data_IF_104492834400
#
_entry.id   IF_104492834400
#
_cell.length_a   1.000
_cell.length_b   1.000
_cell.length_c   1.000
_cell.angle_alpha   90.00
_cell.angle_beta   90.00
_cell.angle_gamma   90.00
#
_symmetry.space_group_name_H-M   'P 1'
#
loop_
_entity.id
_entity.type
_entity.pdbx_description
1 polymer ?
#
# COMPACT_ATOMS: atom_id res chain seq x y z
N UNK A 1 -22.20 31.73 74.66
CA UNK A 1 -23.07 31.02 74.36
C UNK A 1 -23.74 32.19 73.16
N UNK A 2 -23.25 32.31 72.00
CA UNK A 2 -23.81 33.49 71.07
C UNK A 2 -24.08 32.70 69.73
N UNK A 3 -24.77 32.76 69.21
CA UNK A 3 -25.04 32.09 67.59
C UNK A 3 -25.58 32.65 66.83
N UNK A 4 -24.49 33.44 65.71
CA UNK A 4 -24.86 33.88 64.86
C UNK A 4 -25.44 33.63 63.50
N UNK A 5 -26.31 34.21 62.95
CA UNK A 5 -26.86 33.61 62.14
C UNK A 5 -26.73 34.03 60.77
N UNK A 6 -26.24 32.86 59.30
CA UNK A 6 -25.95 33.20 58.14
C UNK A 6 -26.92 33.09 57.38
N UNK A 7 -27.56 34.87 56.88
CA UNK A 7 -28.17 34.57 56.09
C UNK A 7 -28.02 34.50 54.43
N UNK A 8 -27.91 33.41 53.63
CA UNK A 8 -27.38 33.12 52.59
C UNK A 8 -28.53 33.91 51.36
N UNK A 9 -28.12 35.09 50.19
CA UNK A 9 -29.15 35.51 49.66
C UNK A 9 -28.89 34.64 48.21
N UNK A 10 -29.29 34.31 47.61
CA UNK A 10 -29.57 33.58 46.07
C UNK A 10 -29.46 34.63 45.04
N UNK A 11 -28.71 34.27 44.04
CA UNK A 11 -28.76 35.40 43.23
C UNK A 11 -30.05 34.88 42.19
N UNK A 12 -30.18 35.88 41.09
CA UNK A 12 -31.65 36.03 40.19
C UNK A 12 -30.49 35.74 39.16
N UNK A 13 -31.43 35.05 38.20
CA UNK A 13 -30.84 34.40 36.86
C UNK A 13 -30.79 35.26 36.07
N UNK A 14 -29.84 35.95 35.10
CA UNK A 14 -29.94 36.92 34.27
C UNK A 14 -30.14 36.28 32.98
N UNK A 15 -31.31 36.11 32.08
CA UNK A 15 -32.00 36.05 30.69
C UNK A 15 -31.51 36.81 29.61
N UNK A 16 -30.34 36.04 28.74
CA UNK A 16 -29.75 36.92 27.35
C UNK A 16 -30.15 36.89 26.44
N UNK A 17 -30.64 37.52 25.84
CA UNK A 17 -31.36 36.96 24.55
C UNK A 17 -30.67 37.01 23.41
N UNK A 18 -30.49 35.51 22.79
CA UNK A 18 -29.55 35.34 21.60
C UNK A 18 -30.66 35.95 20.19
N UNK A 19 -29.81 36.99 19.64
CA UNK A 19 -30.54 37.11 18.41
C UNK A 19 -30.27 35.79 17.15
N UNK A 20 -31.14 35.12 16.64
CA UNK A 20 -30.80 33.93 15.85
C UNK A 20 -30.67 34.68 14.24
N UNK A 21 -29.53 35.51 13.81
CA UNK A 21 -29.08 35.15 12.60
C UNK A 21 -29.38 33.94 11.39
N UNK A 22 -30.52 34.19 10.30
CA UNK A 22 -30.82 33.15 9.73
C UNK A 22 -30.01 33.55 8.59
N UNK A 23 -29.01 32.80 8.66
CA UNK A 23 -28.24 32.05 7.87
C UNK A 23 -29.03 31.16 6.49
N UNK A 24 -29.20 31.80 5.71
CA UNK A 24 -29.56 30.98 4.55
C UNK A 24 -28.71 30.23 3.93
N UNK A 25 -29.26 28.59 4.08
CA UNK A 25 -28.64 27.73 3.42
C UNK A 25 -28.08 28.33 2.21
N UNK A 26 -26.78 27.97 1.97
CA UNK A 26 -25.92 28.02 0.46
C UNK A 26 -26.31 26.58 -0.04
N UNK A 27 -27.22 26.90 -1.44
CA UNK A 27 -27.63 26.01 -2.33
C UNK A 27 -25.68 25.35 -3.30
N UNK A 28 -25.37 24.73 -2.84
CA UNK A 28 -24.18 24.03 -3.82
C UNK A 28 -24.90 23.22 -4.62
N UNK A 29 -24.37 24.19 -5.78
CA UNK A 29 -24.31 23.57 -7.03
C UNK A 29 -23.37 22.25 -7.01
N UNK A 30 -24.28 21.00 -7.64
CA UNK A 30 -23.82 19.93 -8.08
C UNK A 30 -22.79 20.26 -8.59
N UNK A 31 -21.59 19.25 -7.99
CA UNK A 31 -19.99 19.21 -9.24
C UNK A 31 -20.66 18.50 -10.66
N UNK A 32 -19.81 19.48 -11.40
CA UNK A 32 -19.92 18.84 -12.79
C UNK A 32 -19.71 17.72 -12.94
N UNK A 33 -20.19 16.45 -13.70
CA UNK A 33 -20.18 15.15 -13.78
C UNK A 33 -18.33 14.98 -14.22
N UNK A 34 -17.53 14.72 -14.04
CA UNK A 34 -15.73 14.42 -14.59
C UNK A 34 -16.20 13.90 -15.97
N UNK A 35 -15.13 14.14 -16.71
CA UNK A 35 -15.55 13.95 -18.08
C UNK A 35 -15.03 12.45 -17.60
N UNK A 36 -15.77 11.51 -18.77
CA UNK A 36 -15.60 9.90 -19.19
C UNK A 36 -14.29 9.73 -19.66
N UNK A 37 -13.58 8.96 -18.43
CA UNK A 37 -12.35 8.14 -18.94
C UNK A 37 -11.93 7.54 -20.53
N UNK A 38 -11.42 7.49 -21.10
CA UNK A 38 -11.06 6.82 -22.38
C UNK A 38 -10.93 5.24 -21.56
N UNK A 39 -12.03 4.63 -22.02
CA UNK A 39 -12.15 2.96 -22.05
C UNK A 39 -11.04 2.12 -22.74
N UNK A 40 -10.07 1.15 -22.70
CA UNK A 40 -9.95 0.84 -20.65
C UNK A 40 -8.79 2.07 -20.69
N UNK A 41 -9.41 2.18 -18.82
CA UNK A 41 -8.41 2.93 -18.42
C UNK A 41 -7.00 2.61 -18.21
N UNK A 42 -6.00 3.17 -18.25
CA UNK A 42 -4.80 2.84 -18.57
C UNK A 42 -3.93 3.42 -17.62
N UNK A 43 -3.30 2.29 -16.95
CA UNK A 43 -2.12 3.08 -15.62
C UNK A 43 -1.30 3.98 -16.59
N UNK A 44 -1.01 5.15 -15.55
CA UNK A 44 -0.04 6.36 -16.16
C UNK A 44 1.08 5.96 -16.30
N UNK A 45 1.68 5.42 -15.49
CA UNK A 45 2.96 4.78 -15.43
C UNK A 45 3.63 3.69 -16.79
N UNK A 46 2.36 3.20 -17.28
CA UNK A 46 2.84 2.15 -18.02
C UNK A 46 2.45 2.67 -19.38
N UNK A 47 4.20 2.33 -19.99
CA UNK A 47 3.69 2.83 -21.71
C UNK A 47 4.06 2.11 -22.55
N UNK A 48 3.99 0.60 -22.10
CA UNK A 48 4.50 -0.50 -23.49
C UNK A 48 3.28 -1.41 -23.79
N UNK A 49 3.55 -1.65 -24.95
CA UNK A 49 2.14 -2.77 -25.50
C UNK A 49 1.92 -3.45 -24.80
N UNK A 50 0.56 -3.68 -24.92
CA UNK A 50 -0.20 -5.07 -24.14
C UNK A 50 -0.14 -4.74 -22.44
N UNK A 51 -0.83 -3.22 -22.42
CA UNK A 51 -1.28 -2.35 -21.25
C UNK A 51 -2.12 -3.63 -20.06
N UNK A 52 -1.63 -4.06 -19.29
CA UNK A 52 -2.90 -4.22 -18.33
C UNK A 52 -3.69 -3.38 -18.08
N UNK A 53 -4.89 -3.70 -18.08
CA UNK A 53 -6.59 -3.00 -17.73
C UNK A 53 -6.21 -3.04 -15.98
N UNK A 54 -7.20 -1.92 -15.52
CA UNK A 54 -7.38 -2.02 -14.05
C UNK A 54 -7.84 -3.66 -13.69
N UNK A 55 -8.73 -3.79 -14.25
CA UNK A 55 -8.82 -5.44 -13.86
C UNK A 55 -8.21 -6.24 -13.59
N UNK A 56 -7.31 -6.50 -14.50
CA UNK A 56 -5.86 -7.19 -14.77
C UNK A 56 -5.29 -6.95 -13.74
N UNK A 57 -5.13 -6.00 -13.02
CA UNK A 57 -4.85 -5.44 -11.76
C UNK A 57 -5.49 -6.26 -10.33
N UNK A 58 -6.65 -5.61 -10.08
CA UNK A 58 -7.93 -6.29 -9.45
C UNK A 58 -7.72 -7.63 -9.29
N UNK A 59 -8.01 -8.26 -10.29
CA UNK A 59 -7.75 -9.67 -10.39
C UNK A 59 -6.38 -10.64 -10.00
N UNK A 60 -4.93 -9.67 -10.06
CA UNK A 60 -3.84 -9.97 -9.58
C UNK A 60 -3.85 -10.17 -8.03
N UNK A 61 -4.20 -8.61 -7.98
CA UNK A 61 -4.29 -8.57 -6.43
C UNK A 61 -5.05 -9.55 -5.57
N UNK A 62 -5.99 -9.98 -6.03
CA UNK A 62 -7.40 -10.74 -5.51
C UNK A 62 -6.60 -11.74 -5.16
N UNK A 63 -6.06 -12.69 -6.27
CA UNK A 63 -4.94 -13.65 -6.53
C UNK A 63 -3.94 -14.25 -5.78
N UNK A 64 -3.53 -12.75 -5.60
CA UNK A 64 -2.56 -12.37 -4.47
C UNK A 64 -2.71 -12.43 -3.11
N UNK A 65 -3.94 -12.10 -2.71
CA UNK A 65 -4.19 -11.87 -1.26
C UNK A 65 -4.69 -13.88 -0.89
N UNK A 66 -4.82 -14.63 -1.88
CA UNK A 66 -5.26 -15.69 -1.83
C UNK A 66 -3.78 -16.65 -1.87
N UNK A 67 -3.04 -16.25 -2.37
CA UNK A 67 -1.63 -16.99 -2.39
C UNK A 67 -1.19 -16.76 -0.47
N UNK A 68 -1.73 -15.33 -0.30
CA UNK A 68 -1.16 -15.07 1.66
C UNK A 68 -1.57 -15.98 2.00
N UNK A 69 -3.22 -16.27 2.28
CA UNK A 69 -3.67 -16.71 3.04
C UNK A 69 -3.09 -18.70 3.06
N UNK A 70 -3.21 -18.83 2.05
CA UNK A 70 -3.03 -20.35 1.95
C UNK A 70 -1.65 -20.31 2.54
N UNK A 71 -0.60 -19.21 2.46
CA UNK A 71 0.96 -19.47 3.08
C UNK A 71 0.71 -18.82 4.37
N UNK A 72 -0.14 -18.41 5.42
CA UNK A 72 -0.88 -18.66 6.53
C UNK A 72 -1.11 -19.87 7.56
N UNK A 73 -1.43 -20.93 6.22
CA UNK A 73 -1.71 -22.18 6.74
C UNK A 73 -0.53 -23.23 6.74
N UNK A 74 -0.92 -24.10 7.86
CA UNK A 74 -0.81 -23.72 9.04
C UNK A 74 0.49 -23.30 9.49
N UNK A 75 0.22 -21.80 10.21
CA UNK A 75 1.43 -21.21 11.14
C UNK A 75 1.45 -21.41 12.50
N UNK A 76 2.56 -21.89 13.15
CA UNK A 76 2.90 -22.47 14.38
C UNK A 76 3.05 -21.13 14.77
N UNK A 77 2.65 -20.88 16.29
CA UNK A 77 3.49 -19.72 17.23
C UNK A 77 4.69 -19.30 17.14
N UNK A 78 5.52 -20.09 17.20
CA UNK A 78 7.02 -19.59 17.09
C UNK A 78 7.42 -18.94 15.57
N UNK A 79 6.80 -19.12 14.79
CA UNK A 79 6.43 -18.56 13.57
C UNK A 79 5.99 -17.34 13.62
N UNK A 80 5.15 -17.31 14.03
CA UNK A 80 4.36 -15.67 13.88
C UNK A 80 5.38 -14.53 14.78
N UNK A 81 6.34 -15.41 15.89
CA UNK A 81 7.47 -14.46 16.05
C UNK A 81 8.69 -14.48 15.61
N UNK A 82 8.93 -14.92 14.43
CA UNK A 82 9.79 -15.18 13.71
C UNK A 82 9.95 -13.77 12.69
N UNK A 83 11.29 -13.21 12.47
CA UNK A 83 11.94 -12.40 11.90
C UNK A 83 12.02 -12.04 10.74
N UNK A 84 11.11 -11.69 10.36
CA UNK A 84 11.96 -11.28 8.37
C UNK A 84 12.19 -10.62 7.95
N UNK A 85 12.64 -10.78 6.46
CA UNK A 85 14.00 -9.87 5.59
C UNK A 85 13.46 -8.82 5.93
N UNK A 86 12.50 -7.89 5.79
CA UNK A 86 12.15 -6.39 6.50
C UNK A 86 12.27 -6.42 7.49
N UNK A 87 13.49 -5.58 7.97
CA UNK A 87 13.93 -5.41 9.29
C UNK A 87 13.09 -4.94 10.19
N UNK A 88 13.42 -5.52 11.58
CA UNK A 88 12.55 -5.17 12.91
C UNK A 88 10.67 -5.59 12.59
N UNK A 89 10.52 -6.48 11.61
CA UNK A 89 9.13 -7.34 11.08
C UNK A 89 9.42 -8.16 12.02
N UNK A 90 8.56 -8.79 12.58
CA UNK A 90 8.12 -10.49 12.55
C UNK A 90 6.90 -10.29 11.93
N UNK A 91 6.59 -11.63 11.64
CA UNK A 91 5.52 -12.30 10.79
C UNK A 91 4.16 -11.91 11.23
N UNK A 92 3.68 -11.82 12.40
CA UNK A 92 2.71 -11.03 12.90
C UNK A 92 2.80 -9.37 12.70
N UNK A 93 3.94 -9.04 12.61
CA UNK A 93 3.30 -7.26 12.43
C UNK A 93 3.67 -7.31 10.90
N UNK A 94 3.78 -7.98 10.14
CA UNK A 94 3.89 -8.00 8.65
C UNK A 94 2.72 -8.32 8.38
N UNK A 95 1.92 -9.31 8.79
CA UNK A 95 0.20 -9.72 8.26
C UNK A 95 -0.45 -8.40 9.32
N UNK A 96 -0.01 -7.67 10.13
CA UNK A 96 -0.50 -6.52 10.21
C UNK A 96 -0.87 -5.38 9.79
N UNK A 97 0.63 -5.28 8.75
CA UNK A 97 0.73 -4.03 7.66
C UNK A 97 -0.27 -4.41 6.40
N UNK A 98 -0.55 -5.65 6.21
CA UNK A 98 -1.09 -6.00 5.02
C UNK A 98 -2.83 -5.67 5.30
N UNK A 99 -3.13 -5.99 6.44
CA UNK A 99 -4.09 -6.18 6.60
C UNK A 99 -4.73 -4.26 6.87
N UNK A 100 -3.68 -3.79 7.32
CA UNK A 100 -4.06 -2.46 8.11
C UNK A 100 -4.10 -1.50 6.34
N UNK A 101 -3.29 -2.00 5.18
CA UNK A 101 -3.09 -1.70 3.79
C UNK A 101 -4.55 -1.85 3.26
N UNK A 102 -5.12 -3.10 3.18
CA UNK A 102 -6.17 -3.43 3.28
C UNK A 102 -7.35 -2.40 3.59
N UNK A 103 -7.41 -2.13 4.73
CA UNK A 103 -8.43 -1.27 5.87
C UNK A 103 -8.19 0.08 5.11
N UNK A 104 -6.78 0.60 4.62
CA UNK A 104 -6.74 1.67 4.29
C UNK A 104 -7.58 2.27 2.96
N UNK A 105 -8.13 1.09 2.22
CA UNK A 105 -8.87 1.06 1.32
C UNK A 105 -9.85 1.41 1.76
N UNK A 106 -10.72 0.38 2.71
CA UNK A 106 -11.98 0.99 2.95
C UNK A 106 -12.13 2.07 3.44
N UNK A 107 -11.26 2.65 4.39
CA UNK A 107 -11.01 4.11 4.98
C UNK A 107 -10.95 5.08 4.33
N UNK A 108 -10.44 5.18 2.77
CA UNK A 108 -9.86 5.80 1.13
C UNK A 108 -11.15 6.37 0.87
N UNK A 109 -12.13 4.95 0.84
CA UNK A 109 -13.06 4.54 -0.22
C UNK A 109 -14.42 5.74 0.46
N UNK A 110 -14.40 5.34 2.00
CA UNK A 110 -15.32 6.27 2.78
C UNK A 110 -15.35 7.83 3.02
N UNK A 111 -13.96 7.96 3.08
CA UNK A 111 -13.70 9.45 3.24
C UNK A 111 -14.38 10.26 2.09
N UNK A 112 -15.35 10.76 2.41
CA UNK A 112 -15.68 12.19 2.41
C UNK A 112 -15.14 13.58 2.31
N UNK A 113 -14.01 13.42 1.87
CA UNK A 113 -12.74 14.80 1.97
C UNK A 113 -12.41 15.89 1.05
N UNK A 114 -12.74 17.17 0.82
CA UNK A 114 -12.15 17.97 0.15
C UNK A 114 -10.63 18.17 0.33
N UNK A 115 -10.01 17.82 0.19
CA UNK A 115 -8.28 18.07 0.87
C UNK A 115 -8.18 18.89 -0.18
N UNK A 116 -7.53 19.94 -0.36
CA UNK A 116 -6.80 21.01 -0.91
C UNK A 116 -6.20 20.31 -2.67
N UNK A 117 -5.87 21.25 -3.21
CA UNK A 117 -5.05 20.92 -4.82
C UNK A 117 -4.12 20.41 -4.84
N UNK A 118 -3.53 19.05 -3.70
CA UNK A 118 -2.29 18.35 -3.88
C UNK A 118 -2.78 17.72 -5.59
N UNK A 119 -1.09 17.88 -6.13
CA UNK A 119 -0.89 17.14 -7.21
C UNK A 119 -1.79 15.68 -7.20
N UNK A 120 -2.17 15.43 -8.36
CA UNK A 120 -2.57 13.68 -8.31
C UNK A 120 -0.95 12.97 -9.03
N UNK A 121 -0.15 12.56 -8.15
CA UNK A 121 0.47 11.74 -8.46
C UNK A 121 0.47 10.15 -8.64
N UNK A 122 1.32 10.01 -10.36
CA UNK A 122 1.11 8.65 -10.63
C UNK A 122 1.71 7.47 -9.28
N UNK A 123 1.78 6.01 -9.73
CA UNK A 123 1.80 5.24 -8.22
C UNK A 123 3.40 5.23 -8.49
N UNK A 124 4.10 5.79 -8.88
CA UNK A 124 5.78 5.48 -9.15
C UNK A 124 6.02 6.81 -7.75
N UNK A 125 5.25 8.07 -8.03
CA UNK A 125 5.68 9.02 -6.92
C UNK A 125 5.49 9.30 -6.41
N UNK A 126 4.23 8.72 -5.68
CA UNK A 126 2.73 8.46 -4.86
C UNK A 126 3.62 7.31 -3.66
N UNK A 127 4.27 6.45 -4.19
CA UNK A 127 5.58 5.53 -3.31
C UNK A 127 6.32 6.57 -2.65
N UNK A 128 7.44 7.51 -3.37
CA UNK A 128 7.95 8.30 -2.77
C UNK A 128 7.60 9.15 -1.90
N UNK A 129 6.57 10.03 -2.22
CA UNK A 129 5.57 10.86 -1.42
C UNK A 129 5.51 10.19 0.57
N UNK A 130 5.39 8.95 -0.08
CA UNK A 130 4.74 8.03 1.10
C UNK A 130 5.57 7.43 2.02
N UNK A 131 7.21 7.23 1.44
CA UNK A 131 8.32 7.47 2.14
C UNK A 131 8.28 8.23 3.74
N UNK A 132 8.11 9.41 3.63
CA UNK A 132 7.69 9.84 4.80
C UNK A 132 6.59 9.89 5.83
N UNK A 133 5.77 8.71 5.56
CA UNK A 133 4.71 8.58 6.20
C UNK A 133 4.94 6.58 7.61
N UNK A 134 6.18 6.23 7.04
CA UNK A 134 6.82 5.27 7.23
C UNK A 134 6.63 4.60 8.65
N UNK A 135 6.69 6.19 9.70
CA UNK A 135 6.51 5.84 11.22
C UNK A 135 4.85 5.04 11.56
N UNK A 136 4.17 6.30 10.95
CA UNK A 136 2.36 5.98 11.23
C UNK A 136 2.43 4.42 11.18
N UNK A 137 2.56 4.26 9.87
CA UNK A 137 2.65 2.66 9.20
C UNK A 137 2.88 1.70 9.63
N UNK A 138 4.53 1.68 10.27
CA UNK A 138 5.31 0.81 11.16
C UNK A 138 3.89 0.67 12.63
N UNK A 139 3.36 1.61 13.16
CA UNK A 139 2.56 2.01 14.67
C UNK A 139 1.09 1.40 14.34
N UNK A 140 0.47 1.50 13.23
CA UNK A 140 -0.62 1.22 13.05
C UNK A 140 -0.57 -0.12 12.40
N UNK A 141 0.34 -1.21 11.89
CA UNK A 141 0.70 -2.62 11.63
C UNK A 141 0.93 -3.25 12.72
N UNK A 142 1.72 -2.30 13.94
CA UNK A 142 1.91 -3.58 15.36
C UNK A 142 0.71 -2.89 15.98
N UNK A 143 -0.27 -2.02 16.15
CA UNK A 143 -1.36 -1.85 16.85
C UNK A 143 -2.62 -3.49 16.66
N UNK A 144 -2.53 -3.48 14.79
CA UNK A 144 -3.08 -4.84 14.38
C UNK A 144 -2.89 -5.59 14.85
N UNK A 145 -1.40 -6.03 14.73
CA UNK A 145 -0.85 -7.40 15.05
C UNK A 145 -0.45 -7.59 16.37
N UNK A 146 -1.31 -6.70 17.17
CA UNK A 146 -1.44 -6.81 18.84
C UNK A 146 0.32 -6.46 19.64
N UNK A 147 0.79 -5.80 18.84
CA UNK A 147 2.27 -5.65 19.31
C UNK A 147 2.76 -4.51 19.71
N UNK A 148 1.67 -3.33 19.64
CA UNK A 148 1.90 -2.17 20.46
C UNK A 148 1.92 -1.97 21.61
N UNK A 149 2.08 -1.67 22.34
CA UNK A 149 2.32 -1.18 24.05
C UNK A 149 0.49 -1.05 24.20
N UNK A 150 0.25 -2.05 25.15
CA UNK A 150 -1.35 -2.25 25.44
C UNK A 150 -2.31 -3.05 24.35
N UNK A 151 -1.83 -3.55 23.35
CA UNK A 151 -2.49 -4.79 22.67
C UNK A 151 -3.02 -6.06 22.85
N UNK A 152 -4.26 -6.36 22.19
CA UNK A 152 -4.78 -7.25 22.22
C UNK A 152 -4.23 -8.96 21.97
N UNK A 153 -3.43 -9.23 21.04
CA UNK A 153 -2.91 -10.16 21.01
C UNK A 153 -1.83 -10.91 21.65
N UNK A 154 -1.99 -11.79 22.50
CA UNK A 154 -0.73 -12.44 23.47
C UNK A 154 -1.19 -14.08 22.98
N UNK A 155 -1.87 -14.51 22.95
CA UNK A 155 -2.48 -15.93 22.79
C UNK A 155 -2.50 -16.95 21.71
N UNK A 156 -2.65 -18.16 20.93
CA UNK A 156 -2.68 -18.45 19.81
C UNK A 156 -3.80 -18.40 19.16
N UNK A 157 -5.27 -18.53 19.76
CA UNK A 157 -6.18 -18.27 19.35
C UNK A 157 -6.33 -16.96 18.92
N UNK A 158 -5.62 -16.00 19.35
CA UNK A 158 -5.55 -14.55 18.65
C UNK A 158 -4.51 -14.22 17.73
N UNK A 159 -3.66 -15.05 17.26
CA UNK A 159 -2.49 -15.41 16.21
C UNK A 159 -3.92 -16.04 15.05
N UNK A 160 -4.44 -16.90 15.11
CA UNK A 160 -5.42 -17.44 14.14
C UNK A 160 -6.46 -16.13 13.64
N UNK A 161 -6.87 -15.54 14.53
CA UNK A 161 -8.06 -14.41 14.51
C UNK A 161 -7.12 -13.80 13.51
N UNK A 162 -5.83 -13.04 13.66
CA UNK A 162 -5.00 -12.47 12.68
C UNK A 162 -5.20 -12.68 11.08
N UNK A 163 -4.88 -14.01 10.88
CA UNK A 163 -5.17 -14.85 9.53
C UNK A 163 -6.83 -14.50 9.24
N UNK A 164 -7.64 -14.53 10.03
CA UNK A 164 -9.40 -14.22 9.60
C UNK A 164 -9.43 -12.73 9.36
N UNK A 165 -8.92 -12.06 10.04
CA UNK A 165 -8.89 -10.67 9.70
C UNK A 165 -8.25 -10.44 8.37
N UNK A 166 -7.00 -10.63 7.96
CA UNK A 166 -6.48 -10.57 6.83
C UNK A 166 -7.41 -11.41 5.64
N UNK A 167 -8.49 -12.11 5.58
CA UNK A 167 -9.25 -12.63 5.10
C UNK A 167 -10.41 -11.58 4.73
N UNK A 168 -10.61 -11.34 5.89
CA UNK A 168 -11.90 -10.21 5.76
C UNK A 168 -11.28 -9.19 5.13
N UNK A 169 -10.24 -8.24 4.97
CA UNK A 169 -9.86 -6.85 5.25
C UNK A 169 -9.60 -7.04 3.71
N UNK A 170 -8.83 -8.72 3.03
CA UNK A 170 -8.40 -8.55 1.86
C UNK A 170 -9.97 -8.34 0.93
N UNK A 171 -10.53 -9.37 1.50
CA UNK A 171 -11.93 -9.60 0.59
C UNK A 171 -12.65 -8.59 0.57
N UNK A 172 -12.64 -7.50 1.46
CA UNK A 172 -13.28 -5.91 1.45
C UNK A 172 -13.04 -5.36 0.29
N UNK A 173 -11.61 -5.34 0.52
CA UNK A 173 -10.75 -4.14 -0.41
C UNK A 173 -10.58 -4.78 -2.02
N UNK A 174 -10.15 -5.88 -1.67
CA UNK A 174 -10.71 -6.30 -3.67
C UNK A 174 -12.03 -6.28 -3.97
N UNK A 175 -13.20 -6.06 -3.38
CA UNK A 175 -14.44 -5.61 -4.02
C UNK A 175 -14.82 -4.30 -3.96
N UNK A 176 -14.42 -3.49 -3.25
CA UNK A 176 -14.14 -1.90 -3.35
C UNK A 176 -13.42 -1.42 -4.44
N UNK A 177 -12.02 -2.05 -4.55
CA UNK A 177 -11.06 -1.69 -5.77
C UNK A 177 -11.97 -2.23 -7.13
N UNK A 178 -12.61 -3.15 -7.11
CA UNK A 178 -13.20 -3.66 -8.46
C UNK A 178 -14.68 -2.88 -8.53
N UNK A 179 -15.41 -2.26 -7.47
CA UNK A 179 -16.40 -1.36 -7.99
C UNK A 179 -16.16 -0.29 -8.02
N UNK A 180 -14.94 0.25 -7.91
CA UNK A 180 -14.84 1.43 -7.48
C UNK A 180 -14.21 1.81 -9.41
N UNK A 181 -14.02 3.52 -9.39
CA UNK A 181 -14.24 4.14 -10.55
C UNK A 181 -12.60 4.65 -11.35
N UNK A 182 -12.01 3.40 -11.96
CA UNK A 182 -10.59 3.26 -11.95
C UNK A 182 -9.96 4.93 -11.75
N UNK A 183 -10.41 6.00 -12.30
CA UNK A 183 -9.84 7.70 -12.22
C UNK A 183 -10.48 7.94 -11.32
N UNK A 184 -11.12 7.69 -9.64
CA UNK A 184 -11.21 8.07 -8.42
C UNK A 184 -10.11 8.68 -7.84
N UNK A 185 -10.08 9.86 -7.90
CA UNK A 185 -8.70 10.38 -6.86
C UNK A 185 -9.31 10.08 -5.79
N UNK A 186 -8.19 9.39 -5.26
CA UNK A 186 -8.01 9.04 -3.60
C UNK A 186 -6.94 10.11 -2.74
N UNK A 187 -7.68 11.22 -2.01
CA UNK A 187 -6.62 12.07 -1.56
C UNK A 187 -6.17 12.04 0.06
N UNK A 188 -4.83 11.94 0.22
CA UNK A 188 -4.01 10.98 1.27
C UNK A 188 -2.78 12.56 1.93
N UNK A 189 -1.90 12.15 2.79
CA UNK A 189 -1.05 13.02 3.27
C UNK A 189 -0.16 12.91 2.48
N UNK A 190 0.21 11.72 1.21
CA UNK A 190 1.08 12.11 0.07
C UNK A 190 0.75 12.75 -1.13
N UNK A 191 -0.71 12.90 -0.98
CA UNK A 191 -1.25 14.19 -1.96
C UNK A 191 -2.09 13.30 -2.95
N UNK A 192 -2.78 13.32 -3.65
CA UNK A 192 -3.80 12.72 -4.69
C UNK A 192 -3.27 11.54 -5.39
N UNK A 193 -4.00 10.37 -5.35
CA UNK A 193 -3.79 9.37 -6.37
C UNK A 193 -4.82 8.87 -7.23
N UNK A 194 -4.81 8.01 -8.43
CA UNK A 194 -6.21 7.76 -9.17
C UNK A 194 -6.17 6.23 -8.15
N UNK A 195 -7.31 5.83 -8.70
CA UNK A 195 -7.77 4.08 -7.60
C UNK A 195 -7.22 2.96 -8.44
N UNK A 196 -6.72 3.18 -9.67
CA UNK A 196 -6.34 1.95 -10.57
C UNK A 196 -4.48 2.59 -10.27
N UNK A 197 -3.92 3.32 -10.34
CA UNK A 197 -2.20 3.93 -9.72
C UNK A 197 -2.59 3.16 -8.16
N UNK A 198 -3.35 3.33 -7.39
CA UNK A 198 -3.33 3.29 -6.07
C UNK A 198 -3.72 1.63 -5.82
N UNK A 199 -4.42 0.85 -6.46
CA UNK A 199 -4.10 -0.87 -6.40
C UNK A 199 -2.73 -1.11 -7.27
N UNK A 200 -2.58 -0.87 -7.89
CA UNK A 200 -0.66 -1.25 -8.21
C UNK A 200 -0.10 -1.08 -7.52
N UNK A 201 -0.21 0.27 -6.36
CA UNK A 201 0.30 0.40 -4.46
C UNK A 201 0.33 -1.35 -3.78
N UNK A 202 -0.76 -1.28 -3.71
CA UNK A 202 -1.58 -2.59 -3.19
C UNK A 202 -0.99 -3.45 -3.73
N UNK A 203 -1.11 -4.09 -5.23
CA UNK A 203 -1.06 -5.24 -5.55
C UNK A 203 1.20 -5.38 -5.40
N UNK A 204 2.20 -3.94 -4.67
CA UNK A 204 3.21 -4.13 -4.78
C UNK A 204 3.64 -4.91 -3.84
N UNK A 205 2.83 -4.19 -2.35
CA UNK A 205 2.72 -4.15 -1.30
C UNK A 205 3.07 -5.86 -0.81
N UNK A 206 1.12 -6.12 -1.39
CA UNK A 206 1.15 -7.72 -1.11
C UNK A 206 2.05 -8.66 -1.99
N UNK A 207 2.89 -8.41 -3.06
CA UNK A 207 3.95 -9.22 -3.72
C UNK A 207 4.98 -9.23 -3.02
N UNK A 208 5.36 -8.01 -2.63
CA UNK A 208 6.75 -7.68 -1.89
C UNK A 208 6.38 -8.79 -0.29
N UNK A 209 5.43 -8.15 0.36
CA UNK A 209 5.39 -9.14 2.12
C UNK A 209 4.75 -10.27 1.57
N UNK A 210 3.81 -10.66 0.43
CA UNK A 210 4.27 -12.05 0.73
C UNK A 210 5.51 -12.67 0.37
N UNK A 211 6.28 -12.07 -0.26
CA UNK A 211 7.87 -12.72 -0.53
C UNK A 211 8.55 -13.18 0.53
N UNK A 212 8.33 -11.62 1.72
CA UNK A 212 9.01 -11.55 3.43
C UNK A 212 8.03 -12.89 3.84
N UNK A 213 7.25 -12.78 4.02
CA UNK A 213 6.53 -14.19 5.06
C UNK A 213 6.65 -15.37 4.43
N UNK A 214 7.20 -15.65 3.02
CA UNK A 214 7.44 -16.63 2.11
C UNK A 214 8.93 -17.00 3.15
N UNK A 215 9.70 -16.54 3.26
CA UNK A 215 11.35 -16.31 3.57
C UNK A 215 10.93 -16.59 4.58
N UNK A 216 10.75 -15.72 5.74
CA UNK A 216 10.12 -15.95 7.49
C UNK A 216 9.68 -17.39 7.93
N UNK A 217 8.91 -17.67 7.19
CA UNK A 217 8.14 -19.25 7.01
C UNK A 217 8.77 -20.44 6.95
N UNK A 218 9.73 -20.11 6.53
CA UNK A 218 10.66 -21.25 5.45
C UNK A 218 10.26 -21.83 4.15
N UNK A 219 9.29 -21.27 3.68
CA UNK A 219 7.97 -21.81 2.41
C UNK A 219 8.68 -20.96 1.11
N UNK A 220 8.48 -21.76 -0.09
CA UNK A 220 9.06 -21.60 -0.86
C UNK A 220 8.21 -19.81 -1.27
N UNK A 221 8.87 -18.91 -1.54
CA UNK A 221 8.69 -17.83 -2.43
C UNK A 221 7.45 -18.16 -3.23
N UNK A 222 5.52 -17.84 -3.52
CA UNK A 222 5.05 -17.78 -4.30
C UNK A 222 4.28 -16.55 -4.40
N UNK A 223 3.91 -16.33 -6.12
CA UNK A 223 3.53 -15.00 -6.14
C UNK A 223 2.76 -15.62 -7.55
N UNK A 224 1.55 -14.68 -7.32
CA UNK A 224 1.05 -15.00 -9.01
C UNK A 224 1.57 -14.66 -9.82
N UNK A 225 1.76 -15.53 -11.06
CA UNK A 225 2.27 -14.96 -12.36
C UNK A 225 1.91 -13.68 -13.16
N UNK A 226 0.93 -13.44 -13.17
CA UNK A 226 0.03 -12.41 -12.92
C UNK A 226 0.82 -10.81 -12.83
N UNK A 227 0.81 -11.30 -11.20
CA UNK A 227 1.40 -10.35 -9.96
C UNK A 227 2.62 -10.49 -9.99
N UNK A 228 3.48 -10.84 -10.79
CA UNK A 228 4.49 -11.14 -10.64
C UNK A 228 5.45 -10.22 -12.26
N UNK A 229 4.31 -10.28 -12.75
CA UNK A 229 4.80 -9.64 -14.14
C UNK A 229 4.20 -8.04 -13.87
N UNK A 230 2.88 -7.70 -13.22
CA UNK A 230 2.64 -6.68 -13.14
C UNK A 230 3.54 -5.49 -12.37
N UNK A 231 4.15 -6.64 -11.47
CA UNK A 231 5.01 -5.51 -10.29
C UNK A 231 6.70 -6.02 -10.77
N UNK A 232 7.27 -6.56 -11.40
CA UNK A 232 8.41 -6.56 -11.57
C UNK A 232 8.27 -5.44 -13.14
N UNK A 233 7.19 -4.98 -13.57
CA UNK A 233 7.27 -4.29 -14.98
C UNK A 233 6.77 -2.54 -14.25
N UNK A 234 6.22 -2.46 -12.90
CA UNK A 234 6.19 -1.60 -12.17
C UNK A 234 7.92 -1.12 -11.70
N UNK A 235 8.40 -2.22 -11.20
CA UNK A 235 9.98 -1.97 -10.50
C UNK A 235 11.12 -1.14 -11.80
N UNK A 236 10.66 -2.34 -13.27
CA UNK A 236 11.28 -2.06 -14.73
C UNK A 236 11.41 0.19 -14.71
N UNK A 237 9.69 0.36 -14.73
CA UNK A 237 9.54 1.71 -15.04
C UNK A 237 9.82 2.39 -13.87
N UNK A 238 9.66 2.05 -12.74
CA UNK A 238 10.49 2.83 -11.67
C UNK A 238 11.96 3.46 -11.43
N UNK A 239 12.96 2.13 -12.07
CA UNK A 239 14.39 1.97 -12.64
C UNK A 239 14.49 2.96 -14.13
N UNK A 240 14.08 2.96 -14.98
CA UNK A 240 13.75 3.69 -16.18
C UNK A 240 13.83 5.28 -15.56
N UNK A 241 12.92 5.72 -14.67
CA UNK A 241 12.32 6.99 -14.07
C UNK A 241 13.80 7.65 -13.33
N UNK A 242 14.37 6.78 -12.60
CA UNK A 242 15.55 7.02 -11.66
C UNK A 242 16.83 6.71 -11.90
N UNK A 243 17.05 6.03 -13.23
CA UNK A 243 18.51 6.30 -13.70
C UNK A 243 19.02 7.19 -14.07
N UNK A 244 20.72 7.46 -13.71
CA UNK A 244 21.35 8.48 -14.07
C UNK A 244 20.81 9.41 -15.71
N UNK A 245 20.76 10.59 -15.80
CA UNK A 245 20.25 11.08 -16.82
C UNK A 245 21.52 10.87 -17.89
N UNK A 246 21.20 10.23 -19.26
CA UNK A 246 22.22 9.56 -19.91
C UNK A 246 23.10 8.06 -19.57
N UNK A 247 22.44 7.67 -18.68
CA UNK A 247 22.49 6.49 -18.49
C UNK A 247 21.45 5.81 -18.78
N UNK A 248 21.99 5.30 -20.19
CA UNK A 248 21.13 4.08 -20.73
C UNK A 248 20.31 3.02 -20.13
N UNK A 249 20.17 3.61 -18.93
CA UNK A 249 19.33 1.88 -18.04
C UNK A 249 18.75 1.20 -19.24
N UNK A 250 19.31 -0.07 -19.49
CA UNK A 250 19.32 -1.03 -20.15
C UNK A 250 17.92 -1.07 -20.04
N UNK A 251 16.96 -0.76 -21.07
CA UNK A 251 15.46 -0.92 -21.46
C UNK A 251 15.09 -2.30 -20.67
N UNK A 252 14.64 -2.19 -19.79
CA UNK A 252 14.12 -3.63 -19.19
C UNK A 252 13.12 -4.22 -19.97
N UNK A 253 12.93 -5.06 -20.87
CA UNK A 253 11.93 -5.39 -21.50
C UNK A 253 11.20 -6.50 -20.56
N UNK A 254 9.61 -6.69 -20.72
CA UNK A 254 9.09 -8.22 -19.62
C UNK A 254 9.10 -9.03 -20.99
N UNK A 255 9.42 -10.34 -20.76
CA UNK A 255 9.07 -11.25 -21.33
C UNK A 255 7.61 -12.10 -21.46
N UNK A 256 7.48 -12.86 -22.29
CA UNK A 256 5.69 -13.69 -22.16
C UNK A 256 5.88 -14.38 -21.04
N UNK A 257 6.68 -14.98 -20.51
CA UNK A 257 7.27 -15.80 -19.68
C UNK A 257 7.25 -14.82 -17.93
N UNK A 258 6.96 -13.64 -18.25
CA UNK A 258 7.40 -12.83 -16.92
C UNK A 258 8.78 -12.55 -16.88
N UNK A 259 9.87 -13.63 -17.45
CA UNK A 259 11.12 -12.89 -17.12
C UNK A 259 11.45 -11.51 -17.75
N UNK A 260 12.60 -10.87 -16.84
CA UNK A 260 12.45 -9.50 -17.35
C UNK A 260 13.93 -9.45 -17.55
N UNK A 261 14.19 -8.62 -19.17
CA UNK A 261 15.32 -9.02 -20.54
C UNK A 261 15.68 -7.74 -19.98
N UNK A 262 17.07 -7.54 -19.69
CA UNK A 262 17.65 -6.38 -19.63
C UNK A 262 18.80 -6.38 -20.73
N UNK A 263 18.38 -5.11 -21.35
CA UNK A 263 18.92 -4.77 -22.76
C UNK A 263 20.45 -3.99 -22.64
N UNK A 264 21.32 -4.73 -22.83
CA UNK A 264 22.97 -3.51 -22.93
C UNK A 264 23.37 -3.15 -24.08
N UNK A 265 23.65 -2.34 -23.93
CA UNK A 265 23.99 -1.67 -25.62
C UNK A 265 25.17 -1.99 -26.28
N UNK A 266 25.51 -3.11 -25.17
CA UNK A 266 27.22 -3.46 -25.69
C UNK A 266 27.54 -5.11 -25.72
N UNK A 267 26.47 -5.73 -24.64
CA UNK A 267 26.61 -6.95 -24.14
C UNK A 267 24.92 -7.46 -24.50
N UNK A 268 25.25 -8.79 -24.32
CA UNK A 268 24.08 -9.89 -24.90
C UNK A 268 23.23 -9.31 -23.69
N UNK A 269 21.60 -9.31 -23.95
CA UNK A 269 20.88 -9.50 -22.92
C UNK A 269 20.85 -10.56 -21.79
N UNK A 270 20.55 -9.41 -20.74
CA UNK A 270 20.74 -10.35 -19.73
C UNK A 270 19.39 -11.09 -19.02
N UNK A 271 18.64 -11.61 -19.15
CA UNK A 271 17.47 -12.45 -18.66
C UNK A 271 17.55 -12.50 -17.18
N UNK A 272 16.68 -12.14 -16.42
CA UNK A 272 16.63 -11.85 -15.10
C UNK A 272 15.07 -12.42 -14.66
N UNK A 273 15.10 -13.37 -13.86
CA UNK A 273 13.29 -13.99 -13.43
C UNK A 273 13.05 -12.66 -12.79
N UNK A 274 11.54 -12.47 -12.85
CA UNK A 274 10.90 -11.27 -12.35
C UNK A 274 11.10 -10.94 -11.02
N UNK A 275 10.62 -12.35 -10.14
CA UNK A 275 11.04 -12.91 -8.97
C UNK A 275 12.26 -11.98 -8.32
N UNK A 276 13.35 -12.92 -9.33
CA UNK A 276 14.78 -12.05 -8.49
C UNK A 276 14.61 -10.81 -8.50
N UNK A 277 14.34 -10.11 -10.02
CA UNK A 277 14.48 -8.82 -9.82
C UNK A 277 13.46 -8.15 -8.87
N UNK A 278 12.32 -8.56 -8.12
CA UNK A 278 12.00 -8.02 -7.25
C UNK A 278 12.56 -7.72 -5.72
N UNK A 279 13.36 -9.21 -5.95
CA UNK A 279 13.87 -8.61 -4.26
C UNK A 279 15.03 -7.82 -4.50
N UNK A 280 15.67 -7.57 -5.83
CA UNK A 280 16.90 -6.63 -5.65
C UNK A 280 16.38 -5.50 -5.84
N UNK A 281 15.03 -5.01 -6.60
CA UNK A 281 14.58 -3.49 -6.43
C UNK A 281 14.20 -3.56 -5.45
N UNK A 282 13.77 -4.16 -4.16
CA UNK A 282 13.46 -4.06 -3.24
C UNK A 282 14.52 -4.47 -1.79
N UNK A 283 15.81 -4.41 -2.30
CA UNK A 283 17.07 -4.63 -1.34
C UNK A 283 17.27 -6.24 -0.61
N UNK A 284 16.06 -7.06 -0.72
CA UNK A 284 16.02 -8.57 -0.05
C UNK A 284 17.47 -9.57 -1.40
N UNK A 285 17.88 -8.95 -1.95
CA UNK A 285 18.61 -9.56 -2.80
C UNK A 285 19.83 -8.98 -3.48
N UNK A 286 21.01 -8.90 -3.28
CA UNK A 286 21.97 -8.20 -3.99
C UNK A 286 21.98 -7.77 -5.61
N UNK A 287 21.40 -6.87 -6.31
CA UNK A 287 21.52 -6.43 -7.58
C UNK A 287 23.27 -6.97 -7.87
N UNK A 288 24.05 -6.96 -7.82
CA UNK A 288 25.54 -7.63 -7.48
C UNK A 288 25.30 -8.94 -8.48
N UNK A 289 23.92 -9.72 -8.58
CA UNK A 289 24.49 -10.89 -9.02
C UNK A 289 23.43 -11.07 -9.93
N UNK A 290 22.67 -9.99 -10.31
CA UNK A 290 21.52 -9.63 -11.29
C UNK A 290 22.12 -9.30 -12.17
N UNK A 291 22.55 -8.13 -12.05
CA UNK A 291 23.22 -6.78 -13.21
C UNK A 291 24.45 -6.49 -12.46
N UNK A 292 25.49 -6.73 -12.67
CA UNK A 292 27.25 -6.57 -12.98
C UNK A 292 27.39 -5.22 -12.66
N UNK A 293 26.80 -4.73 -13.68
CA UNK A 293 27.01 -2.88 -13.59
C UNK A 293 25.74 -2.28 -12.86
N UNK A 294 24.80 -2.15 -12.01
CA UNK A 294 23.37 -1.82 -12.30
C UNK A 294 23.35 -1.35 -10.59
N UNK A 295 24.63 -1.75 -9.83
CA UNK A 295 24.63 -2.25 -8.19
C UNK A 295 24.41 -1.02 -7.37
N UNK A 296 24.46 0.02 -7.85
CA UNK A 296 24.26 0.96 -6.73
C UNK A 296 22.77 1.80 -6.73
N UNK A 297 22.10 2.10 -7.93
CA UNK A 297 20.76 2.49 -8.30
C UNK A 297 19.79 1.53 -7.90
N UNK A 298 20.02 0.52 -8.28
CA UNK A 298 18.94 -0.74 -7.85
C UNK A 298 18.94 -0.71 -5.92
N UNK A 299 19.65 -0.99 -5.37
CA UNK A 299 19.48 -0.88 -4.31
C UNK A 299 18.78 0.09 -3.46
N UNK A 300 18.81 1.32 -4.25
CA UNK A 300 17.99 2.73 -3.54
C UNK A 300 16.82 2.46 -4.24
N UNK A 301 15.93 1.60 -5.24
CA UNK A 301 15.18 2.11 -5.96
C UNK A 301 13.76 2.23 -5.16
N UNK A 302 13.26 1.10 -3.65
CA UNK A 302 12.84 1.24 -2.40
C UNK A 302 13.04 1.39 -1.35
N UNK A 303 13.33 1.76 -0.61
CA UNK A 303 13.66 1.88 1.05
C UNK A 303 12.02 1.44 0.94
N UNK A 304 11.23 0.38 1.28
CA UNK A 304 10.36 -0.29 2.10
C UNK A 304 10.92 -0.39 3.13
N UNK A 305 9.99 -0.07 4.07
CA UNK A 305 9.78 0.19 5.81
C UNK A 305 10.87 -0.79 6.52
N UNK A 306 12.03 -1.12 5.97
CA UNK A 306 13.21 -1.61 6.93
C UNK A 306 12.91 -1.36 8.33
#
# INVERSE_FOLDING_TARGET
MTMTMTTTTTPTPTTTQATASRVRPRTRKPPKPLRPLPEPYRLTWWTRPGQPTFDDVCDALAFQHFILDELLQPVRESQWRAPTPSARWRVADLLGQVIASAEHVVQTAHASQPRRRAPVLDALDWYQGSGSLSTLTVEQARAVAGSAPGARFAELAELAELARLHRVAASTAAAILRSGEPGLVLRGAAGGITLADYTVTRLVGAVVHGLDLADALGRPGRAHGPAVRLVGGYFAALGERRGPAGSRSAPIALGTDGSLIALHAKRPATIVPAISWIQAATGRRPAGRLLPDSHQWLADLLPLAT
#
